data_IF_832808153634
#
_entry.id   IF_832808153634
#
_cell.length_a   1.000
_cell.length_b   1.000
_cell.length_c   1.000
_cell.angle_alpha   90.00
_cell.angle_beta   90.00
_cell.angle_gamma   90.00
#
_symmetry.space_group_name_H-M   'P 1'
#
loop_
_entity.id
_entity.type
_entity.pdbx_description
1 polymer ?
#
# COMPACT_ATOMS: atom_id res chain seq x y z
N UNK A 1 -22.70 11.93 -27.65
CA UNK A 1 -23.26 10.71 -27.52
C UNK A 1 -24.52 10.31 -26.86
N UNK A 2 -25.42 9.75 -27.21
CA UNK A 2 -26.45 8.79 -26.53
C UNK A 2 -26.29 7.98 -25.58
N UNK A 3 -26.57 7.33 -24.27
CA UNK A 3 -28.00 6.85 -24.37
C UNK A 3 -27.69 6.80 -22.20
N UNK A 4 -29.21 7.14 -21.84
CA UNK A 4 -30.40 6.78 -21.46
C UNK A 4 -30.33 6.54 -19.98
N UNK A 5 -30.48 6.62 -19.21
CA UNK A 5 -31.96 6.73 -18.59
C UNK A 5 -32.25 5.28 -17.59
N UNK A 6 -32.25 5.61 -16.25
CA UNK A 6 -33.53 4.57 -15.52
C UNK A 6 -33.63 5.60 -14.17
N UNK A 7 -34.92 5.58 -13.82
CA UNK A 7 -35.71 5.83 -12.98
C UNK A 7 -35.96 4.47 -11.90
N UNK A 8 -35.65 4.30 -9.97
CA UNK A 8 -36.90 4.92 -9.95
C UNK A 8 -37.01 4.34 -8.23
N UNK A 9 -37.65 4.99 -7.20
CA UNK A 9 -38.26 4.55 -6.43
C UNK A 9 -38.08 3.97 -4.72
N UNK A 10 -38.51 5.01 -3.92
CA UNK A 10 -38.60 4.89 -2.44
C UNK A 10 -38.84 3.52 -1.08
N UNK A 11 -38.54 3.75 -0.02
CA UNK A 11 -39.33 2.50 0.60
C UNK A 11 -38.85 3.69 2.02
N UNK A 12 -40.03 4.21 2.76
CA UNK A 12 -39.80 4.01 4.16
C UNK A 12 -39.74 3.40 5.21
N UNK A 13 -39.51 3.62 6.35
CA UNK A 13 -39.21 2.41 7.45
C UNK A 13 -38.83 3.23 8.72
N UNK A 14 -39.97 3.52 9.44
CA UNK A 14 -39.65 4.08 10.99
C UNK A 14 -39.78 3.01 12.00
N UNK A 15 -39.17 3.43 13.10
CA UNK A 15 -39.31 2.82 14.49
C UNK A 15 -38.29 2.60 14.99
N UNK A 16 -38.15 2.97 16.37
CA UNK A 16 -39.24 3.55 17.71
C UNK A 16 -37.96 3.15 18.63
N UNK A 17 -38.60 4.01 19.62
CA UNK A 17 -37.79 4.23 20.94
C UNK A 17 -37.21 3.12 21.45
N UNK A 18 -36.25 3.75 22.39
CA UNK A 18 -35.38 2.37 23.16
C UNK A 18 -36.03 2.70 24.91
N UNK A 19 -36.86 2.25 25.39
CA UNK A 19 -37.29 1.94 26.56
C UNK A 19 -36.85 0.33 27.04
N UNK A 20 -35.93 -0.30 27.75
CA UNK A 20 -35.32 -0.97 28.91
C UNK A 20 -35.93 -0.64 29.95
N UNK A 21 -36.73 -1.59 30.53
CA UNK A 21 -36.96 -1.45 32.09
C UNK A 21 -38.03 -2.53 32.21
N UNK A 22 -37.27 -3.84 33.05
CA UNK A 22 -37.68 -4.24 34.36
C UNK A 22 -38.81 -5.61 34.13
N UNK A 23 -38.32 -6.41 34.00
CA UNK A 23 -38.85 -7.59 34.76
C UNK A 23 -39.48 -7.45 35.70
N UNK A 24 -41.05 -9.04 35.45
CA UNK A 24 -42.11 -8.97 36.15
C UNK A 24 -41.64 -10.26 36.43
N UNK A 25 -41.30 -10.64 37.66
CA UNK A 25 -40.98 -12.21 37.91
C UNK A 25 -42.21 -12.56 38.15
N UNK A 26 -41.97 -14.10 37.23
CA UNK A 26 -43.44 -15.02 37.00
C UNK A 26 -44.12 -16.07 38.54
N UNK A 27 -42.99 -15.76 39.08
CA UNK A 27 -42.84 -17.05 40.39
C UNK A 27 -44.30 -16.78 41.26
N UNK A 28 -44.88 -15.69 41.07
CA UNK A 28 -46.16 -15.29 41.93
C UNK A 28 -47.60 -15.16 41.79
N UNK A 29 -47.82 -16.50 40.45
CA UNK A 29 -49.02 -16.31 39.90
C UNK A 29 -49.42 -17.57 39.95
N UNK A 30 -48.86 -18.36 40.54
CA UNK A 30 -49.29 -19.87 40.62
C UNK A 30 -49.86 -20.50 42.40
N UNK A 31 -49.55 -19.90 43.18
CA UNK A 31 -50.28 -20.34 44.06
C UNK A 31 -51.73 -19.69 44.67
N UNK A 32 -53.06 -19.03 43.70
CA UNK A 32 -53.94 -18.59 43.47
C UNK A 32 -55.41 -19.23 42.78
N UNK A 33 -55.38 -20.43 42.77
CA UNK A 33 -56.79 -21.10 42.43
C UNK A 33 -56.72 -22.60 42.96
N UNK A 34 -57.02 -23.48 43.73
CA UNK A 34 -57.50 -24.28 44.03
C UNK A 34 -57.94 -24.66 45.33
N UNK A 35 -58.77 -24.18 46.01
CA UNK A 35 -59.34 -24.11 47.50
C UNK A 35 -60.34 -24.56 47.12
N UNK A 36 -60.57 -25.95 47.18
CA UNK A 36 -61.96 -26.54 48.20
C UNK A 36 -62.93 -26.52 47.18
N UNK A 37 -63.11 -27.54 46.41
CA UNK A 37 -64.94 -28.37 46.67
C UNK A 37 -64.80 -29.20 47.19
N UNK A 38 -66.21 -29.24 48.00
CA UNK A 38 -66.65 -30.71 48.53
C UNK A 38 -66.42 -31.49 49.37
N UNK A 39 -65.65 -31.30 50.40
CA UNK A 39 -66.33 -32.38 51.74
C UNK A 39 -67.52 -32.61 51.71
N UNK A 40 -68.37 -33.19 51.11
CA UNK A 40 -69.83 -33.42 51.52
C UNK A 40 -69.73 -34.48 52.90
N UNK A 41 -69.89 -33.41 53.65
CA UNK A 41 -70.57 -34.46 55.34
C UNK A 41 -71.24 -34.92 55.30
N UNK A 42 -71.38 -36.63 55.04
CA UNK A 42 -72.63 -37.60 55.46
C UNK A 42 -72.94 -36.94 56.65
N UNK A 43 -73.78 -36.08 57.41
CA UNK A 43 -74.36 -36.24 58.41
C UNK A 43 -75.37 -37.25 58.15
N UNK A 44 -75.01 -38.42 58.73
CA UNK A 44 -76.22 -39.72 59.28
C UNK A 44 -77.34 -38.98 60.41
N UNK A 45 -77.84 -38.15 59.91
CA UNK A 45 -79.61 -38.42 60.66
C UNK A 45 -79.79 -39.42 61.04
N UNK A 46 -79.86 -40.31 62.10
CA UNK A 46 -80.90 -41.09 62.62
C UNK A 46 -81.75 -40.40 62.96
N UNK A 47 -82.69 -40.12 62.31
CA UNK A 47 -84.37 -40.38 61.80
C UNK A 47 -85.13 -41.50 62.22
N UNK A 48 -84.60 -41.82 63.45
CA UNK A 48 -85.18 -43.42 63.95
C UNK A 48 -86.84 -42.32 64.60
N UNK A 49 -87.79 -42.56 63.45
CA UNK A 49 -89.38 -42.06 63.91
C UNK A 49 -90.01 -43.64 62.85
N UNK A 50 -89.82 -44.77 64.14
CA UNK A 50 -91.04 -45.49 63.75
C UNK A 50 -91.65 -45.74 65.15
N UNK A 51 -92.65 -44.98 65.53
CA UNK A 51 -93.60 -45.46 66.19
C UNK A 51 -94.50 -46.12 65.85
N UNK A 52 -93.95 -47.43 66.21
CA UNK A 52 -94.96 -48.68 66.40
C UNK A 52 -95.54 -48.54 68.03
N UNK A 53 -96.87 -48.61 67.33
CA UNK A 53 -98.26 -48.34 68.24
C UNK A 53 -97.71 -50.14 69.48
N UNK A 54 -97.61 -49.84 70.72
CA UNK A 54 -98.02 -50.70 71.70
C UNK A 54 -99.59 -50.48 71.90
N UNK A 55 -100.24 -51.27 71.37
CA UNK A 55 -101.57 -52.08 71.65
C UNK A 55 -101.13 -53.11 71.95
N UNK A 56 -101.07 -53.20 73.67
CA UNK A 56 -101.57 -54.56 74.19
C UNK A 56 -102.82 -53.99 75.13
N UNK A 57 -103.72 -54.83 73.97
CA UNK A 57 -104.86 -55.65 74.35
C UNK A 57 -104.21 -57.05 74.68
N UNK A 58 -104.27 -57.36 76.10
CA UNK A 58 -104.36 -59.06 76.68
C UNK A 58 -104.95 -59.92 75.77
N UNK A 59 -104.52 -60.32 75.07
CA UNK A 59 -104.85 -61.71 74.30
C UNK A 59 -103.23 -62.89 74.22
N UNK A 60 -103.60 -63.80 74.78
CA UNK A 60 -102.63 -65.20 75.08
C UNK A 60 -102.15 -65.19 73.63
N UNK A 61 -100.99 -64.29 73.02
CA UNK A 61 -100.09 -64.82 72.01
C UNK A 61 -99.39 -66.45 72.00
N UNK A 62 -100.37 -67.48 71.50
CA UNK A 62 -100.08 -68.98 71.84
C UNK A 62 -98.66 -69.18 70.74
N UNK A 63 -98.34 -70.25 71.72
CA UNK A 63 -96.47 -70.35 71.56
C UNK A 63 -95.64 -70.54 70.28
N UNK A 64 -96.74 -71.09 69.42
CA UNK A 64 -97.03 -71.02 67.47
C UNK A 64 -96.55 -69.74 66.94
N UNK A 65 -97.55 -68.66 67.68
CA UNK A 65 -96.84 -67.58 66.83
C UNK A 65 -95.78 -66.74 67.13
N UNK A 66 -95.37 -66.80 68.15
CA UNK A 66 -93.92 -66.60 68.02
C UNK A 66 -92.89 -67.31 67.81
N UNK A 67 -93.14 -68.50 67.25
CA UNK A 67 -92.26 -69.40 66.48
C UNK A 67 -92.41 -68.86 65.29
N UNK A 68 -93.21 -68.46 64.66
CA UNK A 68 -93.08 -68.57 63.16
C UNK A 68 -92.40 -66.97 62.87
N UNK A 69 -92.54 -65.97 63.66
CA UNK A 69 -92.50 -65.34 64.12
C UNK A 69 -90.60 -64.74 64.31
N UNK A 70 -90.62 -65.74 64.86
CA UNK A 70 -88.68 -66.05 65.22
C UNK A 70 -88.01 -66.93 63.22
N UNK A 71 -88.35 -67.73 63.54
CA UNK A 71 -88.07 -68.41 61.94
C UNK A 71 -88.16 -67.58 60.49
N UNK A 72 -89.06 -66.73 60.26
CA UNK A 72 -89.50 -65.30 59.58
C UNK A 72 -88.37 -64.46 59.91
N UNK A 73 -88.12 -64.23 60.81
CA UNK A 73 -86.84 -62.77 61.49
C UNK A 73 -85.00 -63.99 61.16
N UNK A 74 -85.32 -64.98 61.26
CA UNK A 74 -83.53 -66.19 60.99
C UNK A 74 -83.92 -65.98 60.03
N UNK A 75 -84.86 -66.30 59.13
CA UNK A 75 -84.96 -66.52 57.44
C UNK A 75 -84.31 -65.05 57.05
N UNK A 76 -84.96 -64.25 57.13
CA UNK A 76 -84.85 -62.49 57.03
C UNK A 76 -83.24 -62.47 57.15
N UNK A 77 -82.76 -62.57 58.34
CA UNK A 77 -81.06 -62.49 59.07
C UNK A 77 -80.12 -62.88 58.44
N UNK A 78 -80.31 -64.58 57.82
CA UNK A 78 -79.68 -65.22 56.98
C UNK A 78 -79.67 -64.83 55.26
N UNK A 79 -80.95 -64.30 54.56
CA UNK A 79 -80.95 -63.92 53.78
C UNK A 79 -79.62 -62.51 53.79
N UNK A 80 -79.48 -61.41 54.29
CA UNK A 80 -79.04 -60.22 54.79
C UNK A 80 -77.66 -60.59 55.27
N UNK A 81 -76.99 -61.80 55.30
CA UNK A 81 -76.20 -62.44 55.97
C UNK A 81 -75.52 -62.47 54.37
N UNK A 82 -76.25 -63.46 53.91
CA UNK A 82 -75.82 -63.46 52.18
C UNK A 82 -75.33 -62.09 51.20
N UNK A 83 -76.35 -61.10 51.37
CA UNK A 83 -76.38 -60.14 50.78
C UNK A 83 -74.92 -59.46 51.01
N UNK A 84 -75.06 -59.33 52.56
CA UNK A 84 -73.49 -58.60 53.12
C UNK A 84 -72.49 -58.94 52.68
N UNK A 85 -72.32 -60.58 52.73
CA UNK A 85 -70.75 -61.59 51.89
C UNK A 85 -70.91 -60.83 50.51
N UNK A 86 -71.69 -61.32 49.65
CA UNK A 86 -72.04 -60.45 48.06
C UNK A 86 -71.67 -59.06 48.21
N UNK A 87 -71.91 -58.14 48.79
CA UNK A 87 -71.31 -56.37 48.82
C UNK A 87 -70.10 -56.51 49.24
N UNK A 88 -69.60 -57.38 50.08
CA UNK A 88 -68.02 -57.68 50.73
C UNK A 88 -67.39 -57.86 49.69
N UNK A 89 -67.44 -58.71 48.35
CA UNK A 89 -67.51 -59.07 47.45
C UNK A 89 -67.24 -58.08 46.36
N UNK A 90 -67.86 -57.70 46.00
CA UNK A 90 -68.34 -56.84 45.24
C UNK A 90 -67.43 -55.36 45.89
N UNK A 91 -67.32 -54.54 46.55
CA UNK A 91 -66.48 -53.66 47.47
C UNK A 91 -64.90 -53.78 47.62
N UNK A 92 -64.33 -55.15 47.71
CA UNK A 92 -63.24 -55.63 47.56
C UNK A 92 -62.76 -55.29 46.07
N UNK A 93 -63.37 -56.05 44.91
CA UNK A 93 -63.26 -55.87 43.60
C UNK A 93 -62.95 -54.38 42.92
N UNK A 94 -63.98 -53.75 43.22
CA UNK A 94 -64.58 -52.11 43.42
C UNK A 94 -63.16 -51.46 43.92
N UNK A 95 -62.40 -51.72 45.12
CA UNK A 95 -61.18 -51.43 45.25
C UNK A 95 -59.85 -51.71 44.66
N UNK A 96 -59.68 -53.05 44.44
CA UNK A 96 -58.77 -53.10 43.47
C UNK A 96 -58.87 -52.62 42.08
N UNK A 97 -60.13 -52.40 41.61
CA UNK A 97 -60.44 -51.79 40.08
C UNK A 97 -59.65 -50.41 40.35
N UNK A 98 -60.43 -49.62 41.32
CA UNK A 98 -59.99 -48.37 42.01
C UNK A 98 -58.20 -48.13 41.64
N UNK A 99 -57.70 -48.92 42.61
CA UNK A 99 -55.96 -49.39 42.76
C UNK A 99 -55.58 -49.57 41.46
N UNK A 100 -55.96 -49.84 40.38
CA UNK A 100 -55.15 -50.66 39.08
C UNK A 100 -54.96 -48.99 38.10
N UNK A 101 -56.52 -48.39 38.47
CA UNK A 101 -56.90 -46.89 37.95
C UNK A 101 -56.31 -46.18 38.55
N UNK A 102 -55.90 -45.47 39.24
CA UNK A 102 -54.84 -44.78 40.13
C UNK A 102 -53.72 -44.43 39.42
N UNK A 103 -53.38 -46.00 39.66
CA UNK A 103 -51.68 -46.58 39.17
C UNK A 103 -51.82 -46.13 38.15
N UNK A 104 -52.23 -46.97 37.04
CA UNK A 104 -51.86 -46.45 35.31
C UNK A 104 -51.88 -44.27 35.17
N UNK A 105 -53.18 -44.23 35.95
CA UNK A 105 -53.56 -42.75 35.48
C UNK A 105 -51.75 -42.09 36.28
N UNK A 106 -51.44 -42.22 37.31
CA UNK A 106 -50.28 -41.83 37.74
C UNK A 106 -48.90 -42.55 36.80
N UNK A 107 -48.76 -43.39 36.62
CA UNK A 107 -47.89 -43.86 36.18
C UNK A 107 -47.68 -43.10 34.15
N UNK A 108 -48.84 -42.85 33.79
CA UNK A 108 -48.92 -41.97 32.63
C UNK A 108 -48.38 -40.60 32.57
N UNK A 109 -48.94 -40.07 33.70
CA UNK A 109 -48.42 -38.81 34.33
C UNK A 109 -47.13 -38.84 34.70
N UNK A 110 -46.51 -39.67 34.94
CA UNK A 110 -45.02 -39.67 35.08
C UNK A 110 -44.35 -39.74 34.50
N UNK A 111 -44.51 -40.42 33.44
CA UNK A 111 -43.99 -40.51 31.46
C UNK A 111 -44.19 -39.77 31.06
N UNK A 112 -45.24 -38.64 31.13
CA UNK A 112 -45.39 -36.99 30.31
C UNK A 112 -44.55 -36.30 31.19
N UNK A 113 -44.64 -36.29 32.65
CA UNK A 113 -43.58 -35.49 33.22
C UNK A 113 -42.10 -35.84 32.76
N UNK A 114 -41.66 -36.68 32.78
CA UNK A 114 -40.10 -37.23 31.87
C UNK A 114 -39.92 -36.96 30.57
N UNK A 115 -41.10 -36.84 29.77
CA UNK A 115 -41.36 -36.12 28.52
C UNK A 115 -40.76 -34.87 28.07
N UNK A 116 -41.59 -33.92 29.33
CA UNK A 116 -40.89 -32.59 29.18
C UNK A 116 -39.90 -32.25 30.03
N UNK A 117 -39.63 -33.00 30.87
CA UNK A 117 -38.09 -32.73 31.34
C UNK A 117 -37.04 -32.50 30.75
N UNK A 118 -37.23 -33.75 29.93
CA UNK A 118 -36.41 -34.14 28.68
C UNK A 118 -36.16 -33.36 27.71
N UNK A 119 -37.17 -32.37 27.24
CA UNK A 119 -37.33 -31.23 26.64
C UNK A 119 -37.13 -30.15 26.96
N UNK A 120 -37.01 -30.00 28.54
CA UNK A 120 -36.86 -28.64 28.70
C UNK A 120 -35.22 -28.65 29.01
N UNK A 121 -34.51 -29.87 29.66
CA UNK A 121 -33.10 -30.45 29.62
C UNK A 121 -32.45 -30.00 27.94
N UNK A 122 -33.23 -30.43 26.76
CA UNK A 122 -33.28 -29.95 25.62
C UNK A 122 -32.63 -28.79 24.89
N UNK A 123 -34.02 -27.94 25.46
CA UNK A 123 -33.66 -26.93 24.95
C UNK A 123 -32.70 -25.77 25.93
N UNK A 124 -32.42 -26.01 27.08
CA UNK A 124 -31.28 -25.21 27.89
C UNK A 124 -30.16 -25.75 27.44
N UNK A 125 -29.44 -27.00 26.70
CA UNK A 125 -28.51 -27.16 26.53
C UNK A 125 -28.45 -26.12 25.03
N UNK A 126 -29.13 -25.86 24.33
CA UNK A 126 -29.35 -25.42 23.17
C UNK A 126 -29.18 -23.86 23.07
N UNK A 127 -29.56 -23.52 24.12
CA UNK A 127 -29.89 -22.09 24.67
C UNK A 127 -28.07 -21.48 25.30
N UNK A 128 -27.30 -22.32 26.06
CA UNK A 128 -26.28 -22.58 26.53
C UNK A 128 -25.34 -22.34 25.21
N UNK A 129 -25.41 -23.25 24.36
CA UNK A 129 -24.70 -23.50 22.92
C UNK A 129 -24.95 -22.64 22.09
N UNK A 130 -26.00 -21.42 22.41
CA UNK A 130 -26.66 -20.31 21.38
C UNK A 130 -25.90 -19.21 22.01
N UNK A 131 -25.55 -18.99 23.74
CA UNK A 131 -25.20 -17.97 24.04
C UNK A 131 -23.48 -18.06 24.16
N UNK A 132 -22.65 -18.91 23.73
CA UNK A 132 -21.62 -19.34 23.63
C UNK A 132 -21.07 -18.69 22.51
N UNK A 133 -21.79 -19.08 21.71
CA UNK A 133 -21.35 -18.77 19.78
C UNK A 133 -21.63 -17.13 19.96
N UNK A 134 -22.83 -16.42 20.95
CA UNK A 134 -23.06 -15.57 20.77
C UNK A 134 -21.92 -14.46 21.45
N UNK A 135 -21.54 -14.71 22.62
CA UNK A 135 -20.68 -14.12 23.36
C UNK A 135 -18.94 -14.63 22.27
N UNK A 136 -18.33 -15.56 21.73
CA UNK A 136 -17.52 -15.41 20.51
C UNK A 136 -17.43 -14.53 19.78
N UNK A 137 -18.76 -14.34 19.02
CA UNK A 137 -19.12 -13.44 18.07
C UNK A 137 -18.95 -11.65 18.60
N UNK A 138 -19.29 -11.53 19.89
CA UNK A 138 -19.11 -10.60 19.97
C UNK A 138 -18.01 -10.01 20.64
N UNK A 139 -16.94 -11.26 21.13
CA UNK A 139 -15.16 -10.83 21.15
C UNK A 139 -14.63 -10.46 19.89
N UNK A 140 -15.08 -11.42 18.58
CA UNK A 140 -14.46 -11.28 17.69
C UNK A 140 -14.64 -9.58 16.72
N UNK A 141 -15.91 -9.16 17.30
CA UNK A 141 -16.37 -7.80 16.88
C UNK A 141 -16.22 -6.88 17.92
N UNK A 142 -15.53 -7.06 18.92
CA UNK A 142 -14.76 -6.25 20.02
C UNK A 142 -13.36 -6.41 19.06
N UNK A 143 -12.40 -7.19 18.83
CA UNK A 143 -11.14 -7.33 18.49
C UNK A 143 -11.31 -6.77 16.50
N UNK A 144 -12.25 -6.27 15.78
CA UNK A 144 -12.47 -6.14 14.74
C UNK A 144 -12.82 -4.21 14.68
N UNK A 145 -13.23 -4.16 15.81
CA UNK A 145 -13.72 -2.66 16.29
C UNK A 145 -12.02 -1.84 17.00
N UNK A 146 -11.10 -2.76 17.29
CA UNK A 146 -10.40 -2.24 17.85
C UNK A 146 -8.94 -1.95 16.62
N UNK A 147 -9.29 -2.91 15.87
CA UNK A 147 -8.50 -2.68 14.39
C UNK A 147 -8.82 -1.88 13.79
N UNK A 148 -9.93 -1.32 13.66
CA UNK A 148 -10.61 -0.32 13.13
C UNK A 148 -9.89 1.00 13.48
N UNK A 149 -9.90 1.30 14.87
CA UNK A 149 -9.50 2.16 15.68
C UNK A 149 -8.40 2.52 15.12
N UNK A 150 -7.48 1.33 15.62
CA UNK A 150 -6.10 1.51 15.28
C UNK A 150 -5.76 2.15 13.97
N UNK A 151 -6.10 1.09 12.60
CA UNK A 151 -5.96 1.77 11.42
C UNK A 151 -6.15 2.96 10.51
N UNK A 152 -7.62 3.52 11.30
CA UNK A 152 -8.00 4.89 11.77
C UNK A 152 -6.91 6.06 11.92
N UNK A 153 -6.41 5.18 13.22
CA UNK A 153 -5.11 6.65 13.86
C UNK A 153 -3.96 6.61 13.16
N UNK A 154 -3.35 5.08 12.31
CA UNK A 154 -2.30 5.46 11.44
C UNK A 154 -2.59 5.85 10.31
N UNK A 155 -3.78 5.86 9.98
CA UNK A 155 -4.14 6.36 8.52
C UNK A 155 -4.11 8.02 8.61
N UNK A 156 -4.46 8.36 9.81
CA UNK A 156 -4.27 10.10 10.19
C UNK A 156 -2.88 10.04 10.52
N UNK A 157 -1.78 9.43 10.75
CA UNK A 157 -0.43 9.98 11.08
C UNK A 157 0.05 10.36 9.94
N UNK A 158 -0.25 9.37 8.57
CA UNK A 158 0.40 8.81 7.12
C UNK A 158 -0.16 10.35 6.74
N UNK A 159 -1.08 10.62 6.76
CA UNK A 159 -1.88 11.66 6.20
C UNK A 159 -1.35 12.89 6.64
N UNK A 160 -0.91 13.02 7.90
CA UNK A 160 -0.46 14.41 8.19
C UNK A 160 1.22 14.02 8.01
N UNK A 161 1.79 13.19 7.48
CA UNK A 161 3.63 13.62 7.38
C UNK A 161 3.28 13.64 5.88
N UNK A 162 1.86 13.34 4.88
CA UNK A 162 2.13 13.01 3.66
C UNK A 162 2.25 14.94 3.37
N UNK A 163 1.30 15.39 4.55
CA UNK A 163 0.63 17.36 4.16
C UNK A 163 1.92 17.41 4.38
N UNK A 164 3.15 17.56 5.57
CA UNK A 164 4.32 18.32 5.97
C UNK A 164 5.42 17.84 4.62
N UNK A 165 5.42 16.52 4.48
CA UNK A 165 6.53 16.51 3.34
C UNK A 165 6.38 16.89 1.69
N UNK A 166 4.66 17.37 1.64
CA UNK A 166 4.26 18.22 0.73
C UNK A 166 4.35 19.67 0.60
N UNK A 167 4.45 20.23 1.83
CA UNK A 167 4.57 21.41 2.42
C UNK A 167 6.56 21.64 2.09
N UNK A 168 7.22 20.74 2.43
CA UNK A 168 8.75 20.54 1.83
C UNK A 168 9.00 21.10 0.75
N UNK A 169 8.29 20.30 0.20
CA UNK A 169 8.41 19.81 -1.42
C UNK A 169 8.06 21.31 -2.34
N UNK A 170 7.17 21.97 -1.69
CA UNK A 170 6.68 23.22 -2.43
C UNK A 170 7.88 24.24 -1.75
N UNK A 171 8.37 24.31 -0.65
CA UNK A 171 9.26 25.16 0.09
C UNK A 171 10.40 25.02 -0.97
N UNK A 172 11.32 24.00 -1.44
CA UNK A 172 12.11 23.30 -1.80
C UNK A 172 12.00 23.82 -3.44
N UNK A 173 10.87 24.06 -4.11
CA UNK A 173 11.00 24.14 -5.36
C UNK A 173 10.59 25.70 -5.47
N UNK A 174 10.34 26.45 -4.65
CA UNK A 174 10.42 27.97 -3.90
C UNK A 174 11.55 28.11 -3.87
N UNK A 175 12.66 27.65 -3.12
CA UNK A 175 14.19 28.02 -3.07
C UNK A 175 14.89 27.52 -4.61
N UNK A 176 14.61 26.80 -4.99
CA UNK A 176 14.89 26.41 -5.92
C UNK A 176 15.15 27.42 -7.23
N UNK A 177 13.59 27.89 -7.44
CA UNK A 177 13.24 28.91 -8.28
C UNK A 177 14.63 30.37 -8.08
N UNK A 178 14.00 30.43 -6.63
CA UNK A 178 15.05 31.67 -6.20
C UNK A 178 16.37 31.83 -6.74
N UNK A 179 17.24 30.18 -6.35
CA UNK A 179 18.72 30.38 -6.62
C UNK A 179 18.60 30.16 -7.83
N UNK A 180 17.90 30.07 -8.97
CA UNK A 180 18.17 29.88 -10.28
C UNK A 180 17.98 31.20 -10.84
N UNK A 181 17.01 31.85 -9.91
CA UNK A 181 17.16 33.24 -10.56
C UNK A 181 18.43 34.20 -10.27
N UNK A 182 18.37 34.02 -8.65
CA UNK A 182 19.83 34.74 -8.44
C UNK A 182 21.25 34.02 -9.09
N UNK A 183 21.11 32.73 -9.64
CA UNK A 183 22.69 32.40 -10.43
C UNK A 183 22.45 33.17 -12.10
N UNK A 184 21.18 32.89 -12.15
CA UNK A 184 20.78 33.87 -13.66
C UNK A 184 21.02 35.56 -13.78
N UNK A 185 20.88 36.01 -12.36
CA UNK A 185 21.19 36.97 -12.05
C UNK A 185 23.30 37.55 -12.17
N UNK A 186 23.82 36.45 -11.40
CA UNK A 186 25.24 36.72 -11.09
C UNK A 186 25.94 36.03 -12.55
N UNK A 187 25.07 35.29 -13.56
CA UNK A 187 25.62 35.05 -14.88
C UNK A 187 25.74 36.47 -16.06
N UNK A 188 24.45 36.44 -15.73
CA UNK A 188 24.52 37.85 -16.41
C UNK A 188 25.29 39.35 -16.02
N UNK A 189 25.42 39.69 -14.74
CA UNK A 189 26.70 40.38 -14.47
C UNK A 189 28.12 39.46 -14.77
N UNK A 190 28.35 38.81 -14.42
CA UNK A 190 29.54 38.26 -14.99
C UNK A 190 29.56 38.41 -16.57
N UNK A 191 28.57 37.99 -17.73
CA UNK A 191 28.78 38.35 -18.84
C UNK A 191 28.72 39.66 -19.00
N UNK A 192 28.08 40.89 -18.13
CA UNK A 192 28.60 42.33 -18.55
C UNK A 192 30.10 43.09 -18.19
N UNK A 193 30.22 42.10 -17.02
CA UNK A 193 31.60 42.28 -16.17
C UNK A 193 32.72 41.44 -17.44
N UNK A 194 32.89 40.45 -17.67
CA UNK A 194 33.65 40.18 -18.93
C UNK A 194 33.21 41.28 -20.29
N UNK A 195 32.34 41.57 -20.49
CA UNK A 195 32.69 42.28 -21.73
C UNK A 195 32.85 43.32 -21.67
N UNK A 196 33.51 44.15 -20.47
CA UNK A 196 34.71 45.41 -20.43
C UNK A 196 35.70 44.74 -20.46
N UNK A 197 35.84 44.98 -22.28
CA UNK A 197 37.42 44.76 -22.65
C UNK A 197 37.55 43.31 -23.90
N UNK A 198 36.67 43.57 -25.00
CA UNK A 198 36.44 43.32 -26.25
C UNK A 198 35.91 43.75 -27.13
N UNK A 199 35.78 44.92 -27.56
CA UNK A 199 34.94 45.77 -28.51
C UNK A 199 35.22 45.83 -29.96
N UNK A 200 36.02 44.39 -30.48
CA UNK A 200 36.14 44.65 -31.27
C UNK A 200 36.71 42.84 -32.09
N UNK A 201 36.54 41.82 -31.81
CA UNK A 201 36.88 41.12 -32.17
C UNK A 201 35.26 39.70 -32.72
N UNK A 202 35.26 40.37 -34.51
CA UNK A 202 34.86 39.49 -35.16
C UNK A 202 35.56 38.20 -35.46
N UNK A 203 35.15 37.38 -34.81
CA UNK A 203 35.21 36.19 -35.06
C UNK A 203 36.59 35.31 -35.94
N UNK A 204 37.98 36.30 -35.42
CA UNK A 204 38.84 36.04 -35.81
C UNK A 204 39.71 34.54 -35.80
N UNK A 205 39.44 34.00 -34.52
CA UNK A 205 40.08 32.76 -34.74
C UNK A 205 39.50 31.21 -35.80
N UNK A 206 38.04 31.69 -36.25
CA UNK A 206 37.09 30.63 -37.08
C UNK A 206 37.26 31.12 -38.28
N UNK A 207 37.73 32.23 -38.70
CA UNK A 207 38.24 32.82 -39.90
C UNK A 207 39.71 32.14 -40.24
N UNK A 208 40.59 32.64 -39.41
CA UNK A 208 41.99 31.92 -39.46
C UNK A 208 41.92 30.34 -39.60
N UNK A 209 41.03 29.48 -38.86
CA UNK A 209 41.08 28.32 -39.17
C UNK A 209 40.45 27.80 -40.23
N UNK A 210 39.25 28.51 -40.90
CA UNK A 210 39.12 28.70 -42.49
C UNK A 210 39.77 28.62 -43.07
N UNK A 211 40.42 30.06 -43.21
CA UNK A 211 41.70 30.36 -44.16
C UNK A 211 42.93 28.86 -44.26
N UNK A 212 43.04 28.85 -43.74
CA UNK A 212 44.55 27.66 -43.08
C UNK A 212 43.57 26.19 -43.71
N UNK A 213 42.59 25.65 -43.40
CA UNK A 213 41.52 24.50 -44.29
C UNK A 213 41.61 24.62 -45.73
N UNK A 214 41.40 26.18 -46.47
CA UNK A 214 41.51 26.54 -47.84
C UNK A 214 42.62 26.44 -48.22
N UNK A 215 43.81 27.13 -47.66
CA UNK A 215 44.84 26.94 -48.16
C UNK A 215 45.61 25.29 -48.18
N UNK A 216 45.47 24.52 -47.25
CA UNK A 216 45.64 23.36 -47.26
C UNK A 216 44.73 22.47 -48.58
N UNK A 217 43.61 22.83 -48.66
CA UNK A 217 43.18 22.20 -50.13
C UNK A 217 43.53 22.11 -51.25
N UNK A 218 43.74 23.92 -51.25
CA UNK A 218 44.74 24.39 -52.41
C UNK A 218 45.81 23.68 -52.68
N UNK A 219 46.96 23.98 -51.56
CA UNK A 219 48.05 23.33 -51.90
C UNK A 219 47.97 21.73 -52.17
N UNK A 220 46.92 20.92 -51.50
CA UNK A 220 47.29 19.62 -52.05
C UNK A 220 46.48 18.97 -53.49
N UNK A 221 45.56 20.23 -53.63
CA UNK A 221 45.26 20.02 -55.32
C UNK A 221 46.07 20.43 -56.20
N UNK A 222 46.99 21.47 -55.76
CA UNK A 222 48.05 21.83 -57.02
C UNK A 222 49.21 21.21 -56.64
N UNK A 223 49.72 20.47 -55.44
CA UNK A 223 50.95 19.84 -55.36
C UNK A 223 51.22 18.25 -55.18
N UNK A 224 50.51 17.61 -54.53
CA UNK A 224 50.40 16.22 -54.62
C UNK A 224 49.47 15.38 -55.57
N UNK A 225 47.88 15.95 -55.77
CA UNK A 225 46.91 15.24 -56.43
C UNK A 225 47.27 15.72 -57.91
N UNK A 226 47.44 17.24 -58.29
CA UNK A 226 47.59 17.50 -59.49
C UNK A 226 46.11 16.94 -60.40
N UNK A 227 45.45 17.58 -59.54
CA UNK A 227 43.98 16.60 -59.95
C UNK A 227 42.86 18.05 -60.02
N UNK A 228 42.46 17.92 -61.26
CA UNK A 228 41.30 18.75 -61.90
C UNK A 228 42.12 19.69 -63.32
N UNK A 229 41.47 20.16 -64.02
CA UNK A 229 42.12 20.66 -65.36
C UNK A 229 42.98 21.61 -64.94
N UNK A 230 44.18 21.38 -64.14
CA UNK A 230 45.10 22.23 -63.27
C UNK A 230 46.59 22.18 -64.70
N UNK A 231 46.76 23.32 -65.87
CA UNK A 231 47.66 23.00 -67.06
C UNK A 231 48.85 23.33 -66.21
N UNK A 232 49.94 22.49 -66.04
CA UNK A 232 51.66 22.88 -65.73
C UNK A 232 51.72 23.31 -66.53
N UNK A 233 52.80 24.39 -66.25
CA UNK A 233 53.39 25.26 -67.73
C UNK A 233 55.28 24.44 -67.39
N UNK A 234 55.41 23.08 -68.19
CA UNK A 234 56.39 22.34 -68.44
C UNK A 234 57.87 23.39 -68.36
N UNK A 235 58.15 24.36 -68.91
CA UNK A 235 59.01 25.40 -69.30
C UNK A 235 59.48 25.81 -67.95
N UNK A 236 58.16 26.28 -67.08
CA UNK A 236 58.76 26.82 -65.85
C UNK A 236 59.58 25.61 -64.44
N UNK A 237 58.60 24.84 -64.87
CA UNK A 237 59.30 23.18 -63.92
C UNK A 237 60.47 23.14 -64.31
N UNK A 238 60.95 22.78 -65.77
CA UNK A 238 62.39 22.80 -66.17
C UNK A 238 63.25 24.02 -65.86
N UNK A 239 62.87 25.22 -65.59
CA UNK A 239 63.76 26.42 -65.29
C UNK A 239 63.61 25.64 -63.65
N UNK A 240 62.93 25.39 -63.02
CA UNK A 240 62.65 25.04 -61.55
C UNK A 240 63.88 23.88 -61.22
N UNK A 241 63.66 22.63 -61.67
CA UNK A 241 64.25 21.50 -61.75
C UNK A 241 66.07 21.90 -62.00
N UNK A 242 66.60 22.93 -63.24
CA UNK A 242 67.91 23.16 -63.23
C UNK A 242 68.30 24.12 -61.90
N UNK A 243 67.28 25.29 -61.49
CA UNK A 243 68.16 25.93 -60.39
C UNK A 243 67.96 24.98 -58.91
N UNK A 244 67.52 23.65 -58.92
CA UNK A 244 67.55 22.97 -57.66
C UNK A 244 68.43 21.88 -57.87
N UNK A 245 69.50 21.79 -59.37
CA UNK A 245 70.39 20.91 -59.36
C UNK A 245 70.01 20.08 -59.86
N UNK A 246 68.45 19.30 -60.31
CA UNK A 246 68.09 18.21 -60.54
C UNK A 246 67.86 17.45 -62.10
N UNK A 247 68.96 16.77 -62.42
CA UNK A 247 69.08 16.55 -63.72
C UNK A 247 68.13 15.34 -64.43
N UNK A 248 66.88 15.33 -64.08
CA UNK A 248 66.03 14.47 -64.15
C UNK A 248 65.32 15.01 -65.44
N UNK A 249 64.99 14.09 -66.45
CA UNK A 249 64.56 14.43 -67.67
C UNK A 249 62.39 14.14 -67.38
N UNK A 250 62.35 15.45 -67.37
CA UNK A 250 60.46 15.87 -66.85
C UNK A 250 59.69 14.75 -68.21
N UNK A 251 60.34 14.00 -69.32
CA UNK A 251 59.84 13.23 -70.39
C UNK A 251 60.28 11.33 -69.98
N UNK A 252 59.37 10.94 -69.43
CA UNK A 252 59.72 9.56 -69.72
C UNK A 252 60.08 9.40 -71.10
N UNK A 253 60.43 7.68 -71.04
CA UNK A 253 60.59 7.00 -72.32
C UNK A 253 59.17 6.71 -73.24
N UNK A 254 58.24 7.18 -73.00
CA UNK A 254 57.32 6.71 -73.85
C UNK A 254 56.22 8.03 -74.03
N UNK A 255 57.07 9.11 -73.70
CA UNK A 255 56.58 10.73 -74.41
C UNK A 255 55.56 10.92 -73.25
N UNK A 256 55.59 10.62 -71.82
CA UNK A 256 53.97 11.19 -71.46
C UNK A 256 55.25 11.71 -70.24
N UNK A 257 54.77 13.23 -69.52
CA UNK A 257 55.53 13.53 -68.02
C UNK A 257 55.62 12.72 -67.02
N UNK A 258 56.63 12.20 -66.46
CA UNK A 258 56.82 12.23 -65.85
C UNK A 258 56.21 12.73 -64.40
N UNK A 259 54.74 12.60 -64.25
CA UNK A 259 53.97 13.52 -63.12
C UNK A 259 54.43 13.52 -61.58
N UNK A 260 55.45 12.31 -61.41
CA UNK A 260 56.18 12.44 -59.94
C UNK A 260 56.78 12.90 -59.60
N UNK A 261 57.81 13.55 -60.76
CA UNK A 261 58.98 14.31 -60.95
C UNK A 261 58.74 15.30 -60.52
N UNK A 262 57.60 16.01 -61.74
CA UNK A 262 56.82 17.13 -61.79
C UNK A 262 56.57 17.73 -60.52
N UNK A 263 55.53 16.63 -59.69
CA UNK A 263 54.98 16.85 -58.18
C UNK A 263 56.15 17.43 -57.23
N UNK A 264 56.86 16.64 -56.91
CA UNK A 264 58.24 16.85 -56.28
C UNK A 264 58.56 18.04 -56.38
N UNK A 265 58.76 18.84 -57.54
CA UNK A 265 59.70 20.02 -58.33
C UNK A 265 58.76 20.86 -57.51
N UNK A 266 57.11 20.91 -57.71
CA UNK A 266 56.64 21.81 -57.28
C UNK A 266 56.36 21.62 -55.56
N UNK A 267 56.22 20.67 -55.10
CA UNK A 267 56.65 20.36 -53.76
C UNK A 267 57.86 21.06 -52.80
N UNK A 268 58.22 21.02 -53.38
CA UNK A 268 60.05 22.09 -52.90
C UNK A 268 59.84 23.24 -53.46
N UNK A 269 59.11 23.73 -54.31
CA UNK A 269 59.02 24.96 -54.83
C UNK A 269 58.17 25.75 -54.16
N UNK A 270 56.82 25.43 -53.80
CA UNK A 270 55.95 25.80 -52.90
C UNK A 270 56.42 25.91 -51.21
N UNK A 271 57.63 24.96 -51.12
CA UNK A 271 57.91 24.87 -49.68
C UNK A 271 59.28 26.30 -49.79
N UNK A 272 59.74 26.36 -50.21
CA UNK A 272 60.87 27.30 -50.53
C UNK A 272 60.33 29.14 -50.60
N UNK A 273 58.87 28.75 -51.44
CA UNK A 273 58.17 30.09 -51.16
C UNK A 273 57.34 30.52 -50.12
N UNK A 274 56.78 29.14 -49.24
CA UNK A 274 56.66 29.66 -47.97
C UNK A 274 57.37 29.69 -46.68
N UNK A 275 58.49 29.27 -46.70
CA UNK A 275 59.66 29.46 -46.45
C UNK A 275 60.59 30.88 -46.16
N UNK A 276 60.33 31.54 -47.52
CA UNK A 276 61.09 32.91 -48.05
C UNK A 276 59.57 33.59 -47.60
N UNK A 277 57.96 33.78 -47.46
CA UNK A 277 57.42 34.39 -47.37
C UNK A 277 57.49 34.13 -45.76
N UNK A 278 57.63 33.31 -45.07
CA UNK A 278 57.66 33.23 -43.44
C UNK A 278 58.91 34.11 -42.79
N UNK A 279 60.08 33.77 -44.02
CA UNK A 279 61.50 34.54 -43.51
C UNK A 279 60.91 36.27 -43.53
N UNK A 280 60.64 36.85 -44.89
CA UNK A 280 59.96 38.26 -44.89
C UNK A 280 59.30 38.51 -43.92
N UNK A 281 58.41 37.96 -43.40
CA UNK A 281 57.14 38.70 -42.25
C UNK A 281 58.17 38.58 -40.95
N UNK A 282 59.11 37.38 -40.76
CA UNK A 282 59.72 37.78 -39.63
C UNK A 282 60.92 38.71 -39.50
N UNK A 283 61.61 38.52 -40.80
CA UNK A 283 62.60 39.57 -41.21
C UNK A 283 62.67 40.87 -41.55
N UNK A 284 61.71 41.57 -39.82
CA UNK A 284 61.43 43.24 -40.57
C UNK A 284 62.46 44.01 -40.16
N UNK A 285 63.36 44.21 -41.59
CA UNK A 285 64.26 45.50 -41.37
C UNK A 285 63.97 46.42 -42.14
N UNK A 286 62.53 46.66 -41.63
CA UNK A 286 62.24 47.73 -42.37
C UNK A 286 60.62 48.53 -41.62
N UNK A 287 60.23 49.66 -41.89
CA UNK A 287 60.10 50.59 -40.81
C UNK A 287 58.14 50.55 -40.43
N UNK A 288 58.08 49.49 -40.13
CA UNK A 288 56.56 48.95 -39.47
C UNK A 288 57.08 47.21 -39.36
N UNK A 289 57.56 46.82 -37.82
CA UNK A 289 57.86 45.84 -37.22
C UNK A 289 56.39 45.30 -36.50
N UNK A 290 55.88 43.59 -37.24
CA UNK A 290 54.70 43.27 -36.58
C UNK A 290 54.71 42.72 -34.75
N UNK A 291 54.08 43.11 -34.38
CA UNK A 291 54.56 42.45 -32.64
C UNK A 291 55.06 41.05 -32.59
N UNK A 292 54.46 40.68 -33.35
CA UNK A 292 54.92 38.89 -33.53
C UNK A 292 56.58 38.85 -33.57
N UNK A 293 56.69 39.46 -34.26
CA UNK A 293 57.97 39.94 -35.05
C UNK A 293 59.34 40.51 -33.70
N UNK A 294 58.51 41.37 -33.27
CA UNK A 294 59.13 42.22 -32.29
C UNK A 294 59.49 40.98 -31.30
N UNK A 295 58.25 40.81 -30.85
CA UNK A 295 58.16 39.40 -29.30
C UNK A 295 59.04 38.59 -29.98
N UNK A 296 59.28 37.60 -30.82
CA UNK A 296 60.33 36.89 -31.34
C UNK A 296 61.67 37.24 -31.48
N UNK A 297 62.05 38.35 -31.40
CA UNK A 297 63.50 38.81 -31.96
C UNK A 297 64.00 39.18 -29.80
N UNK A 298 62.74 40.04 -29.42
CA UNK A 298 63.00 40.35 -27.54
C UNK A 298 63.61 38.65 -27.00
N UNK A 299 62.62 37.70 -27.36
CA UNK A 299 62.68 36.41 -26.63
C UNK A 299 64.00 35.96 -27.25
N UNK A 300 64.52 35.99 -28.38
CA UNK A 300 66.04 35.29 -28.82
C UNK A 300 66.45 36.01 -28.29
N UNK A 301 67.02 37.47 -28.27
CA UNK A 301 67.80 38.49 -27.33
C UNK A 301 68.28 38.06 -26.22
N UNK A 302 66.72 37.68 -25.12
CA UNK A 302 66.57 37.17 -23.68
C UNK A 302 67.51 35.72 -23.58
N UNK A 303 66.90 34.98 -24.52
CA UNK A 303 67.82 33.68 -24.75
C UNK A 303 69.19 33.80 -24.40
N UNK A 304 69.41 34.29 -25.94
CA UNK A 304 71.36 34.99 -25.92
C UNK A 304 72.03 35.27 -24.79
N UNK A 305 70.95 36.29 -23.91
CA UNK A 305 71.66 36.74 -22.61
C UNK A 305 71.33 35.84 -21.39
N UNK A 306 70.40 34.95 -21.01
CA UNK A 306 70.35 33.94 -20.81
C UNK A 306 71.45 32.55 -20.39
N UNK A 307 71.66 32.74 -21.87
CA UNK A 307 72.87 31.91 -22.19
C UNK A 307 74.09 32.36 -21.37
N UNK A 308 74.34 33.65 -21.67
CA UNK A 308 75.56 34.38 -21.66
C UNK A 308 75.79 34.47 -20.06
N UNK A 309 74.66 34.67 -19.12
CA UNK A 309 74.68 34.75 -17.57
C UNK A 309 75.20 33.10 -17.08
N UNK A 310 74.13 32.38 -18.03
CA UNK A 310 74.80 31.08 -17.03
C UNK A 310 76.43 30.57 -17.24
N UNK A 311 76.80 30.95 -18.49
CA UNK A 311 78.33 30.54 -18.66
C UNK A 311 79.13 31.49 -17.66
N UNK A 312 78.62 32.92 -17.10
CA UNK A 312 79.40 33.79 -16.29
C UNK A 312 79.41 33.91 -14.60
N UNK A 313 77.99 32.71 -14.72
CA UNK A 313 78.49 32.76 -13.29
C UNK A 313 78.56 31.29 -12.64
N UNK A 314 79.76 31.13 -12.66
CA UNK A 314 80.69 30.53 -12.51
C UNK A 314 80.81 31.00 -10.44
N UNK A 315 80.01 29.98 -9.93
CA UNK A 315 79.40 30.28 -8.30
C UNK A 315 81.12 30.36 -7.61
N UNK A 316 81.62 31.28 -7.11
CA UNK A 316 82.31 31.45 -5.86
C UNK A 316 81.55 31.52 -4.72
N UNK A 317 81.64 30.48 -4.21
CA UNK A 317 81.36 30.35 -2.83
C UNK A 317 82.05 30.23 -2.12
N UNK A 318 82.77 31.56 -1.76
CA UNK A 318 83.30 31.62 -0.57
C UNK A 318 82.23 31.63 0.33
N UNK A 319 81.67 31.06 1.88
CA UNK A 319 81.15 31.04 2.58
C UNK A 319 81.84 32.14 3.68
N UNK A 320 80.80 33.39 3.66
CA UNK A 320 81.59 34.29 4.57
C UNK A 320 81.40 33.93 6.14
N UNK A 321 82.33 33.93 6.80
CA UNK A 321 81.91 33.23 8.62
C UNK A 321 81.24 34.76 9.40
N UNK A 322 80.50 33.88 10.23
CA UNK A 322 79.59 34.81 10.97
C UNK A 322 80.23 35.31 12.10
N UNK A 323 80.68 36.26 12.00
CA UNK A 323 81.23 36.52 13.56
C UNK A 323 80.20 36.44 14.69
N UNK A 324 80.67 35.77 15.98
CA UNK A 324 79.74 35.59 17.05
C UNK A 324 79.98 37.18 17.66
N UNK A 325 78.83 37.80 18.02
CA UNK A 325 78.53 39.12 18.90
C UNK A 325 79.06 38.22 20.50
N UNK A 326 79.83 39.45 21.11
CA UNK A 326 80.40 39.01 22.59
C UNK A 326 79.55 39.93 23.14
#
# INVERSE_FOLDING_TARGET
MKADDDTQDEYNGRGQDPDGKASRNISDIINTQFSSTTRESFDISSDDDNKNEENNEDNPITDEEVYKIIESKVDERNKLRLENEELKKENSSLRETIEVYENNYTSELESQRQRYENHIKKYELKIQELNQKLNDSNKELGNYKEYTETFKTELKEIQTELDIKNRDIIELKTNNAALKEEASKYQSALGVAANFRISDDKNHSVQLKNDILSLQDIIENYVTNLKGKIEVNIENVKRLSENYGCHTNIMEKAGKQNKSFIKAILQRHVLDELLSCVKKYFDCSGNVVSLESEILMKTTSLCSKLDEFSKTRKGTDTITPASSIK
#
